data_IF_887628225425
#
_entry.id   IF_887628225425
#
_cell.length_a   1.000
_cell.length_b   1.000
_cell.length_c   1.000
_cell.angle_alpha   90.00
_cell.angle_beta   90.00
_cell.angle_gamma   90.00
#
_symmetry.space_group_name_H-M   'P 1'
#
loop_
_entity.id
_entity.type
_entity.pdbx_description
1 polymer ?
#
# COMPACT_ATOMS: atom_id res chain seq x y z
N UNK A 1 -59.44 -41.78 -30.27
CA UNK A 1 -58.07 -41.13 -29.87
C UNK A 1 -57.63 -40.06 -29.63
N UNK A 2 -57.27 -39.87 -28.21
CA UNK A 2 -56.79 -38.63 -27.52
C UNK A 2 -55.59 -38.50 -27.95
N UNK A 3 -55.48 -37.04 -28.39
CA UNK A 3 -53.79 -36.56 -28.79
C UNK A 3 -53.58 -35.80 -27.37
N UNK A 4 -53.29 -35.72 -26.32
CA UNK A 4 -52.31 -35.20 -25.19
C UNK A 4 -51.16 -34.08 -25.53
N UNK A 5 -51.66 -33.12 -26.12
CA UNK A 5 -50.92 -31.65 -25.84
C UNK A 5 -50.21 -31.74 -24.77
N UNK A 6 -48.81 -32.14 -24.51
CA UNK A 6 -48.09 -31.76 -23.24
C UNK A 6 -47.71 -30.29 -23.42
N UNK A 7 -48.06 -29.14 -22.86
CA UNK A 7 -47.77 -27.56 -22.71
C UNK A 7 -46.65 -28.14 -21.20
N UNK A 8 -45.23 -27.91 -21.47
CA UNK A 8 -43.89 -27.61 -20.90
C UNK A 8 -44.25 -26.01 -20.62
N UNK A 9 -44.81 -25.95 -19.25
CA UNK A 9 -44.72 -24.64 -18.69
C UNK A 9 -43.43 -24.42 -18.01
N UNK A 10 -42.64 -23.34 -19.00
CA UNK A 10 -40.73 -23.03 -18.03
C UNK A 10 -41.14 -21.94 -17.35
N UNK A 11 -41.82 -22.14 -16.04
CA UNK A 11 -41.71 -21.30 -15.04
C UNK A 11 -40.00 -21.02 -14.71
N UNK A 12 -39.64 -20.01 -15.42
CA UNK A 12 -38.47 -18.84 -15.02
C UNK A 12 -38.32 -18.31 -13.47
N UNK A 13 -38.29 -19.45 -12.39
CA UNK A 13 -37.86 -18.37 -11.29
C UNK A 13 -36.66 -18.07 -11.46
N UNK A 14 -36.55 -16.90 -11.86
CA UNK A 14 -35.96 -16.01 -11.17
C UNK A 14 -35.71 -15.77 -9.71
N UNK A 15 -35.00 -16.48 -9.21
CA UNK A 15 -34.46 -15.98 -8.11
C UNK A 15 -33.48 -15.26 -8.35
N UNK A 16 -33.63 -13.64 -8.13
CA UNK A 16 -32.85 -12.88 -7.86
C UNK A 16 -32.43 -12.98 -6.47
N UNK A 17 -31.27 -13.65 -6.18
CA UNK A 17 -30.72 -13.40 -4.75
C UNK A 17 -30.70 -11.81 -4.87
N UNK A 18 -31.55 -10.96 -4.07
CA UNK A 18 -31.25 -9.99 -3.25
C UNK A 18 -30.41 -9.98 -2.20
N UNK A 19 -29.04 -9.21 -2.90
CA UNK A 19 -28.04 -9.21 -2.09
C UNK A 19 -28.45 -8.17 -1.00
N UNK A 20 -28.28 -8.49 -0.02
CA UNK A 20 -28.28 -7.70 1.35
C UNK A 20 -27.28 -6.56 1.12
N UNK A 21 -27.16 -5.89 0.72
CA UNK A 21 -26.07 -4.67 1.41
C UNK A 21 -26.08 -4.26 2.65
N UNK A 22 -24.91 -4.23 3.69
CA UNK A 22 -24.70 -3.65 4.64
C UNK A 22 -24.11 -2.38 4.02
N UNK A 23 -24.87 -1.28 4.56
CA UNK A 23 -24.59 0.45 4.46
C UNK A 23 -24.51 0.49 5.95
N UNK A 24 -22.99 2.08 5.98
CA UNK A 24 -22.86 2.54 7.02
C UNK A 24 -23.26 4.10 6.87
N UNK A 25 -24.22 4.93 7.90
CA UNK A 25 -24.23 5.98 8.19
C UNK A 25 -23.37 6.78 8.94
N UNK A 26 -22.34 7.38 8.67
CA UNK A 26 -21.81 8.31 9.59
C UNK A 26 -22.11 10.00 9.90
N UNK A 27 -22.61 10.21 10.66
CA UNK A 27 -22.80 11.76 10.85
C UNK A 27 -22.16 12.14 12.15
N UNK A 28 -21.84 13.67 12.26
CA UNK A 28 -21.53 14.15 12.95
C UNK A 28 -22.17 15.60 13.35
N UNK A 29 -22.02 16.32 14.70
CA UNK A 29 -22.95 17.28 14.77
C UNK A 29 -22.20 18.88 13.81
N UNK A 30 -20.89 18.95 13.41
CA UNK A 30 -20.61 19.77 12.47
C UNK A 30 -20.71 20.41 11.50
N UNK A 31 -21.09 21.55 11.43
CA UNK A 31 -21.13 21.87 9.66
C UNK A 31 -20.39 22.56 8.99
N UNK A 32 -19.39 21.69 8.48
CA UNK A 32 -18.40 22.17 7.61
C UNK A 32 -17.64 21.53 6.46
N UNK A 33 -18.52 20.32 6.16
CA UNK A 33 -18.56 19.64 4.81
C UNK A 33 -17.40 18.49 4.96
N UNK A 34 -17.06 18.08 6.83
CA UNK A 34 -15.88 17.64 6.75
C UNK A 34 -16.50 16.45 8.07
N UNK A 35 -15.92 15.46 7.50
CA UNK A 35 -16.74 14.70 8.85
C UNK A 35 -15.83 13.85 10.06
N UNK A 36 -16.02 14.45 11.04
CA UNK A 36 -15.48 14.54 12.15
C UNK A 36 -15.40 13.04 12.78
N UNK A 37 -14.01 11.97 12.74
CA UNK A 37 -13.98 10.86 13.35
C UNK A 37 -13.60 10.95 14.55
N UNK A 38 -13.69 11.60 15.57
CA UNK A 38 -13.54 11.72 17.08
C UNK A 38 -15.27 11.76 17.92
N UNK A 39 -16.22 12.04 16.89
CA UNK A 39 -17.62 12.31 17.18
C UNK A 39 -18.54 12.04 16.57
N UNK A 40 -17.93 11.08 15.56
CA UNK A 40 -18.80 10.92 14.39
C UNK A 40 -19.89 9.09 14.78
N UNK A 41 -21.28 9.69 14.84
CA UNK A 41 -22.13 8.69 14.88
C UNK A 41 -22.32 7.69 13.67
N UNK A 42 -21.81 6.14 13.90
CA UNK A 42 -21.94 5.09 13.22
C UNK A 42 -23.29 4.47 13.56
N UNK A 43 -24.13 4.33 12.58
CA UNK A 43 -25.07 3.31 12.23
C UNK A 43 -24.86 2.18 11.04
N UNK A 44 -25.09 0.75 11.60
CA UNK A 44 -24.65 -0.17 10.81
C UNK A 44 -26.33 -0.45 10.40
N UNK A 45 -26.47 0.25 8.88
CA UNK A 45 -27.80 -0.62 8.66
C UNK A 45 -28.10 -1.61 7.34
N UNK A 46 -29.25 -1.82 7.35
CA UNK A 46 -29.52 -3.20 6.82
C UNK A 46 -30.31 -2.63 5.56
N UNK A 47 -30.23 -2.49 4.40
CA UNK A 47 -30.80 -1.52 3.35
C UNK A 47 -31.52 -2.48 2.43
N UNK A 48 -33.01 -1.93 2.21
CA UNK A 48 -33.86 -2.98 1.61
C UNK A 48 -34.29 -1.62 0.43
N UNK A 49 -33.78 -1.74 -0.96
CA UNK A 49 -33.91 -0.98 -2.22
C UNK A 49 -34.93 -1.74 -2.80
N UNK A 50 -36.41 -0.61 -3.02
CA UNK A 50 -37.06 -0.92 -3.98
C UNK A 50 -37.17 0.17 -5.35
N UNK A 51 -36.83 0.06 -6.38
CA UNK A 51 -36.38 0.90 -7.48
C UNK A 51 -35.91 2.50 -6.90
N UNK A 52 -36.43 3.39 -6.74
CA UNK A 52 -35.83 4.40 -6.16
C UNK A 52 -35.79 4.96 -4.68
N UNK A 53 -36.79 4.08 -3.86
CA UNK A 53 -36.87 4.10 -2.62
C UNK A 53 -36.13 3.35 -2.12
N UNK A 54 -35.72 3.75 -0.90
CA UNK A 54 -35.29 2.77 0.19
C UNK A 54 -35.83 2.52 1.48
N UNK A 55 -35.77 1.60 2.46
CA UNK A 55 -35.94 0.99 3.79
C UNK A 55 -34.63 0.77 4.17
N UNK A 56 -34.38 1.30 5.74
CA UNK A 56 -33.21 0.75 6.27
C UNK A 56 -33.57 0.50 7.73
N UNK A 57 -32.91 0.07 8.95
CA UNK A 57 -32.72 -0.73 9.93
C UNK A 57 -31.60 -0.69 10.55
N UNK A 58 -31.29 -0.04 11.54
CA UNK A 58 -30.23 0.01 12.33
C UNK A 58 -29.98 -1.65 13.18
N UNK A 59 -28.95 -2.10 12.83
CA UNK A 59 -29.01 -3.42 12.88
C UNK A 59 -27.88 -3.51 14.53
N UNK A 60 -27.78 -2.98 15.26
CA UNK A 60 -26.88 -2.34 16.37
C UNK A 60 -27.86 -1.72 17.39
N UNK A 61 -29.25 -1.06 17.45
CA UNK A 61 -29.86 -0.23 18.15
C UNK A 61 -31.05 -1.11 18.64
N UNK A 62 -30.98 -0.86 20.06
CA UNK A 62 -31.42 -2.10 21.53
C UNK A 62 -33.41 -1.14 20.39
N UNK A 63 -33.48 -0.12 19.77
CA UNK A 63 -34.85 0.42 19.74
C UNK A 63 -35.09 0.42 17.62
N UNK A 64 -36.49 0.26 17.44
CA UNK A 64 -36.52 0.08 16.32
C UNK A 64 -36.30 1.61 15.54
N UNK A 65 -35.23 1.83 15.21
CA UNK A 65 -34.81 3.17 14.03
C UNK A 65 -35.01 2.87 12.91
N UNK A 66 -36.15 3.30 12.07
CA UNK A 66 -37.08 3.51 10.69
C UNK A 66 -36.35 4.27 10.15
N UNK A 67 -35.26 4.10 8.98
CA UNK A 67 -34.92 4.34 8.16
C UNK A 67 -35.80 4.57 6.56
N UNK A 68 -35.96 5.81 6.34
CA UNK A 68 -36.89 5.57 5.21
C UNK A 68 -36.30 6.75 4.60
N UNK A 69 -36.18 6.66 2.55
CA UNK A 69 -35.44 7.70 1.88
C UNK A 69 -35.75 7.15 0.21
N UNK A 70 -34.56 8.11 -0.50
CA UNK A 70 -35.35 7.53 -2.27
C UNK A 70 -33.71 7.85 -2.73
N UNK A 71 -33.48 7.36 -3.79
CA UNK A 71 -31.91 7.93 -4.74
C UNK A 71 -32.47 8.41 -6.03
N UNK A 72 -32.16 9.85 -6.02
CA UNK A 72 -32.56 10.23 -7.17
C UNK A 72 -31.68 10.18 -8.28
N UNK A 73 -31.56 9.48 -9.19
CA UNK A 73 -30.85 9.45 -10.18
C UNK A 73 -30.50 10.65 -11.29
N UNK A 74 -29.85 10.49 -11.84
CA UNK A 74 -29.20 11.73 -12.68
C UNK A 74 -30.16 11.20 -13.95
N UNK A 75 -30.37 12.47 -14.87
CA UNK A 75 -31.31 12.27 -16.18
C UNK A 75 -32.58 11.70 -16.68
N UNK A 76 -33.50 11.47 -15.39
CA UNK A 76 -34.27 10.66 -15.48
C UNK A 76 -35.32 12.23 -16.23
N UNK A 77 -36.66 11.17 -16.51
CA UNK A 77 -37.99 11.66 -17.11
C UNK A 77 -39.12 12.48 -16.09
N UNK A 78 -38.79 11.96 -14.93
CA UNK A 78 -39.67 12.32 -13.78
C UNK A 78 -38.80 13.33 -13.22
N UNK A 79 -38.22 14.27 -13.54
CA UNK A 79 -37.12 15.41 -12.57
C UNK A 79 -35.94 14.60 -12.07
N UNK A 80 -35.15 14.43 -12.52
CA UNK A 80 -33.69 14.57 -12.33
C UNK A 80 -33.01 15.60 -12.92
N UNK A 81 -32.49 17.32 -12.17
CA UNK A 81 -32.04 18.10 -12.97
C UNK A 81 -31.01 18.50 -13.02
N UNK A 82 -30.00 17.64 -12.44
CA UNK A 82 -28.24 17.50 -11.92
C UNK A 82 -27.86 16.19 -12.49
N UNK A 83 -26.31 16.77 -12.67
CA UNK A 83 -24.92 15.79 -13.35
C UNK A 83 -24.78 14.38 -12.23
N UNK A 84 -24.91 14.56 -11.29
CA UNK A 84 -24.74 13.62 -9.80
C UNK A 84 -25.83 13.08 -9.36
N UNK A 85 -25.70 12.18 -9.02
CA UNK A 85 -27.05 11.06 -7.87
C UNK A 85 -27.06 11.98 -6.98
N UNK A 86 -28.01 12.09 -5.93
CA UNK A 86 -29.09 12.51 -5.29
C UNK A 86 -28.98 11.19 -4.17
N UNK A 87 -29.39 11.70 -2.69
CA UNK A 87 -29.99 10.96 -2.11
C UNK A 87 -30.71 11.32 -0.61
N UNK A 88 -31.74 11.00 -0.26
CA UNK A 88 -32.35 12.37 0.60
C UNK A 88 -33.41 10.92 1.15
N UNK A 89 -33.67 11.13 2.75
CA UNK A 89 -33.69 10.40 3.63
C UNK A 89 -34.11 10.94 5.34
N UNK A 90 -35.02 10.47 5.64
CA UNK A 90 -35.43 10.67 7.38
C UNK A 90 -35.33 9.51 8.36
N UNK A 91 -34.52 9.71 9.20
CA UNK A 91 -34.75 9.00 10.31
C UNK A 91 -35.70 8.94 11.52
N UNK A 92 -36.41 8.86 11.64
CA UNK A 92 -37.45 8.72 13.53
C UNK A 92 -36.60 7.66 14.36
N UNK A 93 -36.87 8.47 15.36
CA UNK A 93 -36.56 7.95 16.54
C UNK A 93 -36.67 8.92 17.69
N UNK A 94 -37.46 8.37 19.09
CA UNK A 94 -37.60 9.08 20.21
C UNK A 94 -38.91 9.90 19.91
N UNK A 95 -39.31 9.35 18.95
CA UNK A 95 -40.71 10.53 18.59
C UNK A 95 -40.16 11.95 18.04
N UNK A 96 -38.81 12.10 17.66
CA UNK A 96 -37.82 12.96 16.63
C UNK A 96 -37.62 12.34 15.22
N UNK A 97 -37.74 13.35 14.56
CA UNK A 97 -37.84 13.41 12.98
C UNK A 97 -35.89 14.29 12.43
N UNK A 98 -35.12 13.70 12.23
CA UNK A 98 -34.47 13.83 11.12
C UNK A 98 -34.32 14.29 10.36
N UNK A 99 -33.35 15.00 8.89
CA UNK A 99 -34.04 15.01 7.64
C UNK A 99 -32.30 14.90 7.28
N UNK A 100 -32.17 13.95 5.76
CA UNK A 100 -30.55 14.20 5.61
C UNK A 100 -31.27 14.17 3.55
N UNK A 101 -29.81 15.18 3.20
CA UNK A 101 -29.71 15.30 1.82
C UNK A 101 -28.94 15.10 1.58
N UNK A 102 -27.99 14.59 0.72
CA UNK A 102 -26.67 14.55 0.20
C UNK A 102 -26.56 13.94 -1.46
N UNK A 103 -25.63 13.90 -2.43
CA UNK A 103 -25.42 13.66 -3.41
C UNK A 103 -23.66 13.25 -3.61
N UNK A 104 -24.03 11.93 -4.34
CA UNK A 104 -22.72 10.90 -4.48
C UNK A 104 -23.37 9.68 -5.90
N UNK A 105 -23.00 8.42 -5.02
CA UNK A 105 -23.16 7.14 -6.25
C UNK A 105 -23.61 5.86 -5.56
N UNK A 106 -24.42 5.42 -6.09
CA UNK A 106 -23.90 3.71 -5.20
C UNK A 106 -22.74 3.19 -5.00
N UNK A 107 -21.45 3.63 -5.54
CA UNK A 107 -20.37 2.79 -5.09
C UNK A 107 -19.36 3.45 -4.22
N UNK A 108 -19.23 5.08 -4.27
CA UNK A 108 -18.69 5.76 -3.75
C UNK A 108 -19.05 6.03 -2.42
N UNK A 109 -20.30 5.73 -2.32
CA UNK A 109 -21.48 6.66 -1.32
C UNK A 109 -21.64 7.92 -1.60
N UNK A 110 -22.60 8.39 -0.78
CA UNK A 110 -23.39 9.51 -0.88
C UNK A 110 -22.69 10.37 0.13
N UNK A 111 -22.30 11.60 0.67
CA UNK A 111 -22.47 12.90 1.68
C UNK A 111 -23.06 14.62 0.97
N UNK A 112 -23.64 14.14 2.54
CA UNK A 112 -24.61 15.53 2.62
C UNK A 112 -24.64 16.05 4.11
N UNK A 113 -25.60 16.90 4.43
CA UNK A 113 -26.21 17.19 5.33
C UNK A 113 -27.00 16.57 5.93
N UNK A 114 -27.47 16.92 7.38
CA UNK A 114 -28.51 16.47 8.22
C UNK A 114 -28.96 17.66 9.34
N UNK A 115 -30.23 17.87 9.26
CA UNK A 115 -30.89 18.55 10.30
C UNK A 115 -32.21 18.30 11.47
N UNK A 116 -31.77 18.74 12.55
CA UNK A 116 -32.56 17.73 13.46
C UNK A 116 -33.82 18.76 13.76
N UNK A 117 -34.71 18.65 14.83
CA UNK A 117 -35.62 19.58 15.16
C UNK A 117 -35.74 20.55 16.29
N UNK A 118 -34.13 20.59 16.67
CA UNK A 118 -33.86 21.80 17.59
C UNK A 118 -32.94 22.55 17.06
N UNK A 119 -32.90 22.91 15.63
CA UNK A 119 -31.75 24.01 14.94
C UNK A 119 -30.74 22.85 14.99
N UNK A 120 -30.27 21.67 15.40
CA UNK A 120 -29.32 20.64 15.39
C UNK A 120 -28.81 20.33 13.69
N UNK A 121 -27.90 20.50 13.18
CA UNK A 121 -27.55 20.14 12.42
C UNK A 121 -25.86 19.66 12.17
N UNK A 122 -25.75 18.77 11.11
CA UNK A 122 -24.26 17.96 10.66
C UNK A 122 -23.99 17.40 9.42
N UNK A 123 -23.28 17.37 8.92
CA UNK A 123 -22.14 16.36 8.16
C UNK A 123 -22.48 14.99 8.36
N UNK A 124 -22.76 14.08 7.08
CA UNK A 124 -22.99 12.83 6.88
C UNK A 124 -22.40 11.99 5.83
N UNK A 125 -21.92 10.49 5.70
CA UNK A 125 -21.78 9.80 4.76
C UNK A 125 -22.81 8.77 5.12
N UNK A 126 -23.08 8.22 3.64
CA UNK A 126 -23.93 6.95 3.33
C UNK A 126 -23.30 6.43 2.30
N UNK A 127 -22.62 5.24 2.90
CA UNK A 127 -22.26 4.21 1.60
C UNK A 127 -22.64 2.64 1.81
N UNK A 128 -22.46 1.81 0.97
CA UNK A 128 -22.20 0.62 0.72
C UNK A 128 -21.16 0.71 1.98
N UNK A 129 -21.31 -0.26 3.06
CA UNK A 129 -20.18 -1.34 3.69
C UNK A 129 -19.02 -1.38 2.79
N UNK A 130 -18.18 -1.04 2.07
CA UNK A 130 -17.08 -1.76 1.37
C UNK A 130 -16.19 -2.13 2.75
N UNK A 131 -16.34 -3.54 2.88
CA UNK A 131 -14.89 -3.99 3.11
C UNK A 131 -14.22 -3.57 2.49
N UNK A 132 -13.22 -2.14 3.03
CA UNK A 132 -12.25 -2.02 2.57
C UNK A 132 -11.38 -2.33 3.12
N UNK A 133 -11.01 -3.56 2.14
CA UNK A 133 -9.65 -4.67 2.58
C UNK A 133 -8.68 -3.88 2.54
N UNK A 134 -8.22 -2.97 3.74
CA UNK A 134 -6.80 -2.45 3.33
C UNK A 134 -6.09 -3.25 2.95
N UNK A 135 -5.21 -2.54 2.07
CA UNK A 135 -4.06 -3.54 2.04
C UNK A 135 -3.43 -3.60 2.77
N UNK A 136 -2.57 -4.82 3.13
CA UNK A 136 -1.81 -4.53 4.34
C UNK A 136 -0.66 -3.88 4.11
N UNK A 137 0.05 -3.16 5.33
CA UNK A 137 0.96 -2.62 4.92
C UNK A 137 2.32 -2.86 4.47
N UNK A 138 2.79 -4.16 4.84
CA UNK A 138 3.47 -4.78 4.66
C UNK A 138 3.55 -5.94 4.30
N UNK A 139 4.80 -6.49 3.87
CA UNK A 139 4.73 -7.88 3.98
C UNK A 139 5.23 -9.05 5.50
N UNK A 140 5.55 -8.05 6.28
CA UNK A 140 6.04 -8.21 7.30
C UNK A 140 4.23 -8.43 8.42
N UNK A 141 3.41 -7.88 7.86
CA UNK A 141 1.72 -7.67 8.63
C UNK A 141 1.48 -9.01 7.69
N UNK A 142 1.13 -8.74 6.60
CA UNK A 142 0.98 -9.99 5.95
C UNK A 142 1.72 -11.56 6.74
N UNK A 143 2.51 -11.53 6.83
CA UNK A 143 3.31 -12.75 7.69
C UNK A 143 2.59 -12.99 9.22
N UNK A 144 2.61 -12.16 10.03
CA UNK A 144 2.30 -12.06 11.17
C UNK A 144 0.47 -12.71 11.19
N UNK A 145 -0.45 -11.95 9.81
CA UNK A 145 -1.66 -11.84 10.00
C UNK A 145 -1.47 -13.58 9.57
N UNK A 146 -0.92 -14.55 8.47
CA UNK A 146 -0.70 -15.53 8.06
C UNK A 146 0.79 -16.13 8.37
N UNK A 147 0.77 -16.77 9.23
CA UNK A 147 2.23 -17.51 9.63
C UNK A 147 2.72 -18.53 8.20
N UNK A 148 1.42 -18.74 7.60
CA UNK A 148 2.11 -19.79 6.55
C UNK A 148 2.17 -19.23 5.47
N UNK A 149 1.88 -17.78 5.01
CA UNK A 149 1.70 -17.14 3.55
C UNK A 149 3.40 -17.25 3.06
N UNK A 150 3.42 -17.92 2.28
CA UNK A 150 4.21 -18.45 1.69
C UNK A 150 5.04 -17.19 0.51
N UNK A 151 6.31 -17.24 0.44
CA UNK A 151 6.95 -16.01 -0.41
C UNK A 151 6.17 -15.84 -1.93
N UNK A 152 6.21 -15.04 -2.72
CA UNK A 152 5.14 -14.20 -3.81
C UNK A 152 5.28 -13.20 -3.59
N UNK A 153 4.02 -12.88 -5.03
CA UNK A 153 3.53 -11.03 -5.14
C UNK A 153 2.29 -11.29 -4.24
N UNK A 154 2.59 -9.74 -3.41
CA UNK A 154 1.29 -9.37 -2.85
C UNK A 154 1.11 -8.13 -3.01
N UNK A 155 -0.46 -7.34 -2.99
CA UNK A 155 -0.65 -6.02 -3.20
C UNK A 155 -0.79 -5.78 -1.26
N UNK A 156 0.30 -4.37 -1.29
CA UNK A 156 0.81 -3.74 -0.17
C UNK A 156 0.16 -2.06 -0.21
N UNK A 157 -0.18 -1.77 1.11
CA UNK A 157 0.22 0.05 1.08
C UNK A 157 0.69 0.30 2.13
N UNK A 158 2.16 0.65 2.40
CA UNK A 158 2.74 1.33 3.07
C UNK A 158 2.29 2.60 3.85
N UNK A 159 1.62 3.17 3.19
CA UNK A 159 1.57 4.74 3.99
C UNK A 159 -0.16 4.68 4.35
N UNK A 160 -0.87 3.42 4.04
CA UNK A 160 -1.98 3.03 3.84
C UNK A 160 -3.27 4.04 3.22
N UNK A 161 -3.76 4.99 4.21
CA UNK A 161 -4.98 6.02 3.38
C UNK A 161 -3.94 7.32 3.40
N UNK A 162 -2.86 7.49 3.01
CA UNK A 162 -1.79 7.85 2.30
C UNK A 162 -2.02 8.98 1.21
N UNK A 163 -1.15 9.16 0.44
CA UNK A 163 -0.97 9.62 -0.69
C UNK A 163 -0.56 9.21 -1.71
N UNK A 164 0.00 7.46 -1.63
CA UNK A 164 -0.06 6.65 -2.48
C UNK A 164 -1.07 5.44 -2.48
N UNK A 165 -0.82 4.96 -3.87
CA UNK A 165 -2.31 4.28 -3.91
C UNK A 165 -1.23 2.54 -3.28
N UNK A 166 -1.80 1.96 -3.11
CA UNK A 166 -1.16 0.37 -3.18
C UNK A 166 -0.73 -0.58 -4.58
N UNK A 167 0.44 -1.25 -3.93
CA UNK A 167 1.24 -1.58 -5.39
C UNK A 167 1.48 -3.16 -5.27
N UNK A 168 1.78 -3.85 -6.20
CA UNK A 168 2.09 -5.38 -5.88
C UNK A 168 3.65 -5.21 -5.59
N UNK A 169 4.38 -5.82 -4.78
CA UNK A 169 5.18 -5.98 -4.06
C UNK A 169 5.77 -7.77 -4.08
N UNK A 170 6.96 -8.25 -3.93
CA UNK A 170 7.61 -9.37 -4.16
C UNK A 170 7.61 -9.58 -2.21
N UNK A 171 7.31 -10.51 -1.82
CA UNK A 171 7.85 -10.68 -0.38
C UNK A 171 8.32 -11.63 -0.25
N UNK A 172 9.25 -11.66 0.64
CA UNK A 172 10.18 -13.00 1.00
C UNK A 172 9.48 -13.33 2.56
N UNK A 173 9.09 -14.20 3.02
CA UNK A 173 8.40 -14.89 3.70
C UNK A 173 9.19 -15.99 4.67
N UNK A 174 10.08 -16.69 4.31
CA UNK A 174 10.84 -17.77 4.24
C UNK A 174 12.47 -17.03 5.00
N UNK A 175 13.01 -16.31 4.26
CA UNK A 175 14.23 -15.71 4.47
C UNK A 175 14.28 -14.72 6.48
N UNK A 176 15.68 -15.51 6.88
CA UNK A 176 15.68 -14.40 8.54
C UNK A 176 14.19 -13.67 8.72
N UNK A 177 13.52 -15.12 9.18
CA UNK A 177 12.15 -14.63 10.13
C UNK A 177 11.18 -14.21 9.02
N UNK A 178 11.35 -13.87 7.67
CA UNK A 178 10.82 -13.37 6.71
C UNK A 178 9.74 -11.72 7.06
N UNK A 179 8.88 -11.96 5.85
CA UNK A 179 8.05 -10.30 6.10
C UNK A 179 9.06 -9.58 5.34
N UNK A 180 10.04 -9.81 4.26
CA UNK A 180 10.81 -9.16 3.71
C UNK A 180 9.73 -8.37 2.52
N UNK A 181 9.93 -6.82 2.48
CA UNK A 181 9.44 -5.79 1.47
C UNK A 181 10.28 -6.12 0.32
N UNK A 182 10.22 -6.50 -0.98
CA UNK A 182 11.49 -6.00 -1.92
C UNK A 182 11.11 -4.32 -2.26
N UNK A 183 11.50 -3.39 -2.33
CA UNK A 183 11.72 -2.01 -2.11
C UNK A 183 12.81 -1.21 -3.47
N UNK A 184 13.71 -2.08 -3.29
CA UNK A 184 14.99 -1.66 -4.37
C UNK A 184 14.85 -3.33 -5.57
N UNK A 185 15.39 -2.81 -7.00
CA UNK A 185 15.77 -3.95 -7.44
C UNK A 185 16.81 -2.83 -8.46
N UNK A 186 18.14 -3.75 -8.69
CA UNK A 186 19.01 -3.07 -9.76
C UNK A 186 19.44 -3.92 -10.75
N UNK A 187 18.91 -4.22 -11.99
CA UNK A 187 19.03 -5.20 -13.18
C UNK A 187 20.40 -5.39 -13.27
N UNK A 188 20.90 -6.26 -13.73
CA UNK A 188 22.30 -7.00 -14.33
C UNK A 188 22.65 -6.25 -15.54
N UNK A 189 21.65 -5.74 -16.25
CA UNK A 189 21.59 -5.07 -17.67
C UNK A 189 21.79 -3.42 -17.50
N UNK A 190 21.88 -2.85 -16.00
CA UNK A 190 21.86 -1.76 -16.01
C UNK A 190 23.18 -0.62 -16.16
N UNK A 191 23.33 0.20 -16.79
CA UNK A 191 24.34 0.46 -17.05
C UNK A 191 24.76 1.70 -16.07
N UNK A 192 25.55 1.41 -14.71
CA UNK A 192 26.30 2.36 -13.90
C UNK A 192 25.50 2.75 -12.85
N UNK A 193 25.60 3.37 -12.16
CA UNK A 193 25.12 4.01 -10.94
C UNK A 193 24.39 5.02 -11.02
N UNK A 194 22.86 5.12 -10.89
CA UNK A 194 22.00 6.37 -11.05
C UNK A 194 22.13 7.90 -10.02
N UNK A 195 21.97 8.74 -10.68
CA UNK A 195 22.47 9.92 -10.40
C UNK A 195 21.58 9.94 -9.08
N UNK A 196 20.61 10.19 -9.40
CA UNK A 196 19.62 10.39 -8.53
C UNK A 196 18.31 9.04 -8.52
N UNK A 197 17.47 9.48 -7.34
CA UNK A 197 16.61 8.22 -7.28
C UNK A 197 15.12 8.32 -8.14
N UNK A 198 15.07 9.96 -8.44
CA UNK A 198 14.02 9.87 -9.02
C UNK A 198 14.33 9.33 -10.98
N UNK A 199 15.56 9.24 -10.80
CA UNK A 199 15.88 7.95 -11.67
C UNK A 199 15.19 6.84 -12.46
N UNK A 200 15.35 6.06 -11.28
CA UNK A 200 14.21 4.89 -10.94
C UNK A 200 12.83 4.73 -11.24
N UNK A 201 12.46 3.35 -11.83
CA UNK A 201 11.14 3.42 -11.83
C UNK A 201 10.64 3.39 -10.59
N UNK A 202 9.48 4.46 -10.08
CA UNK A 202 9.07 4.71 -8.81
C UNK A 202 8.59 2.90 -8.03
N UNK A 203 8.21 2.47 -9.02
CA UNK A 203 8.48 0.92 -8.54
C UNK A 203 9.14 -0.33 -8.33
N UNK A 204 9.60 -0.85 -7.50
CA UNK A 204 10.83 -2.03 -7.79
C UNK A 204 9.94 -2.94 -8.58
N UNK A 205 10.74 -3.85 -9.48
CA UNK A 205 10.69 -5.28 -9.97
C UNK A 205 10.07 -6.50 -9.00
N UNK A 206 8.52 -7.49 -9.39
CA UNK A 206 8.10 -8.04 -8.56
C UNK A 206 9.20 -9.05 -8.36
N UNK A 207 10.36 -9.47 -8.45
CA UNK A 207 10.85 -10.46 -8.47
C UNK A 207 12.27 -10.41 -7.71
N UNK A 208 12.79 -11.45 -7.20
CA UNK A 208 14.26 -11.10 -6.54
C UNK A 208 15.25 -11.86 -7.53
N UNK A 209 14.60 -12.13 -8.65
CA UNK A 209 15.95 -13.13 -9.75
C UNK A 209 15.38 -12.27 -10.76
N UNK A 210 16.69 -11.89 -11.28
CA UNK A 210 16.52 -11.18 -12.54
C UNK A 210 15.50 -9.91 -12.59
N UNK A 211 15.75 -8.91 -11.98
CA UNK A 211 14.61 -8.21 -11.67
C UNK A 211 15.00 -7.01 -12.38
N UNK A 212 13.77 -6.10 -12.99
CA UNK A 212 14.21 -5.07 -13.69
C UNK A 212 14.59 -4.12 -13.30
N UNK A 213 15.11 -3.04 -12.86
CA UNK A 213 15.29 -1.66 -12.15
C UNK A 213 14.20 -0.42 -11.61
N UNK A 214 14.32 -0.47 -10.74
CA UNK A 214 13.15 0.07 -9.75
C UNK A 214 13.31 0.36 -8.21
N UNK A 215 12.61 1.10 -7.74
CA UNK A 215 13.38 2.14 -6.09
C UNK A 215 11.93 2.61 -5.66
N UNK A 216 11.37 2.09 -4.83
CA UNK A 216 9.82 2.44 -3.61
C UNK A 216 10.22 3.63 -3.75
N UNK A 217 9.60 5.17 -3.85
CA UNK A 217 9.92 5.76 -3.39
C UNK A 217 8.76 6.86 -2.33
N UNK A 218 8.03 6.01 -2.10
CA UNK A 218 6.58 6.73 -1.15
C UNK A 218 7.32 6.75 -0.05
N UNK A 219 6.28 5.98 1.25
CA UNK A 219 7.03 6.71 2.63
C UNK A 219 7.67 5.36 3.44
N UNK A 220 8.81 5.28 3.97
CA UNK A 220 9.04 3.46 4.58
C UNK A 220 8.79 3.69 6.00
N UNK A 221 7.96 4.47 6.36
CA UNK A 221 7.36 4.76 8.06
C UNK A 221 6.24 3.41 8.40
N UNK A 222 6.21 2.34 7.67
CA UNK A 222 5.54 0.93 7.92
C UNK A 222 6.84 0.13 8.43
N UNK A 223 8.42 0.91 8.19
CA UNK A 223 9.08 -0.38 8.00
C UNK A 223 10.15 -0.17 9.11
N UNK A 224 10.93 -0.80 9.91
CA UNK A 224 12.00 -0.57 11.14
C UNK A 224 12.99 -1.28 10.24
N UNK A 225 13.19 -2.75 9.71
CA UNK A 225 14.37 -3.45 9.28
C UNK A 225 14.89 -3.37 7.54
N UNK A 226 15.71 -3.39 7.66
CA UNK A 226 16.32 -2.91 6.08
C UNK A 226 17.52 -4.41 5.70
N UNK A 227 17.75 -4.66 4.81
CA UNK A 227 18.34 -5.91 3.90
C UNK A 227 18.60 -5.34 2.46
N UNK A 228 19.95 -4.99 2.31
CA UNK A 228 20.16 -4.73 1.07
C UNK A 228 21.20 -6.13 0.84
N UNK A 229 20.98 -6.42 -0.27
CA UNK A 229 22.08 -7.87 -1.39
C UNK A 229 22.64 -7.12 -2.48
N UNK A 230 23.92 -7.10 -2.48
CA UNK A 230 24.59 -7.03 -3.57
C UNK A 230 25.87 -7.91 -4.38
N UNK A 231 25.73 -8.17 -5.64
CA UNK A 231 26.35 -9.34 -6.41
C UNK A 231 25.51 -10.47 -6.39
N UNK A 232 24.59 -10.24 -6.51
CA UNK A 232 23.49 -11.38 -7.06
C UNK A 232 23.89 -12.25 -8.13
N UNK A 233 23.51 -13.71 -8.19
CA UNK A 233 23.17 -14.13 -9.19
C UNK A 233 22.32 -15.62 -9.17
N UNK A 234 22.23 -16.41 -10.07
CA UNK A 234 21.62 -17.53 -9.51
C UNK A 234 21.65 -18.60 -8.29
N UNK A 235 22.76 -18.00 -8.23
CA UNK A 235 22.89 -19.19 -6.52
C UNK A 235 22.88 -18.34 -5.66
N UNK A 236 22.98 -16.99 -5.67
CA UNK A 236 22.39 -16.17 -4.36
C UNK A 236 23.52 -15.04 -4.44
N UNK A 237 23.52 -14.27 -3.52
CA UNK A 237 24.48 -12.90 -3.46
C UNK A 237 25.38 -13.29 -2.90
N UNK A 238 26.48 -12.32 -3.24
CA UNK A 238 27.64 -12.82 -2.54
C UNK A 238 28.06 -11.65 -1.01
N UNK A 239 27.06 -10.49 -1.09
CA UNK A 239 27.71 -9.71 -0.03
C UNK A 239 26.17 -9.24 0.42
N UNK A 240 25.55 -9.42 1.84
CA UNK A 240 24.14 -9.30 2.32
C UNK A 240 24.39 -8.22 3.70
N UNK A 241 23.84 -7.16 3.89
CA UNK A 241 24.12 -6.03 5.19
C UNK A 241 22.67 -6.51 5.38
N UNK A 242 22.41 -6.18 6.59
CA UNK A 242 21.43 -6.16 7.72
C UNK A 242 21.66 -4.61 8.56
N UNK A 243 20.30 -3.95 8.83
CA UNK A 243 19.85 -3.12 9.82
C UNK A 243 18.67 -3.69 10.79
N UNK A 244 18.38 -2.95 11.78
CA UNK A 244 16.95 -3.60 12.32
C UNK A 244 16.93 -2.15 13.53
N UNK A 245 15.51 -2.34 13.58
CA UNK A 245 14.93 -0.97 14.62
C UNK A 245 15.55 0.60 14.20
N UNK A 246 15.51 0.75 12.81
CA UNK A 246 15.57 1.94 12.15
C UNK A 246 14.05 3.06 12.52
N UNK A 247 14.49 4.34 11.92
CA UNK A 247 13.43 5.01 12.04
C UNK A 247 13.47 5.92 10.53
N UNK A 248 12.30 6.05 10.10
CA UNK A 248 12.17 6.43 8.64
C UNK A 248 13.46 7.38 8.20
N UNK A 249 13.46 8.11 8.57
CA UNK A 249 15.27 8.56 8.45
C UNK A 249 16.02 8.15 7.99
N UNK A 250 16.69 7.56 9.20
CA UNK A 250 17.55 6.35 8.32
C UNK A 250 17.61 5.58 7.95
N UNK A 251 16.05 4.84 7.48
CA UNK A 251 15.86 4.16 5.92
C UNK A 251 15.80 5.18 5.06
N UNK A 252 15.59 6.25 5.33
CA UNK A 252 15.60 6.71 4.00
C UNK A 252 17.18 7.54 3.58
N UNK A 253 18.11 7.80 4.92
CA UNK A 253 19.19 8.15 4.37
C UNK A 253 20.00 6.51 3.20
N UNK A 254 19.72 5.65 3.82
CA UNK A 254 20.35 4.13 3.08
C UNK A 254 19.42 4.27 1.80
N UNK A 255 18.10 4.35 1.26
CA UNK A 255 17.39 4.42 0.47
C UNK A 255 18.50 5.84 -0.83
N UNK A 256 18.98 6.58 -0.32
CA UNK A 256 19.51 7.88 -0.59
C UNK A 256 21.11 7.37 -1.19
N UNK A 257 21.63 6.38 -0.63
CA UNK A 257 22.58 5.55 -1.17
C UNK A 257 22.03 4.82 -2.59
N UNK A 258 21.18 5.00 -3.28
CA UNK A 258 21.21 4.54 -4.28
C UNK A 258 21.09 5.22 -5.40
N UNK A 259 21.21 6.83 -5.11
CA UNK A 259 21.16 7.65 -6.03
C UNK A 259 23.07 8.17 -5.93
N UNK A 260 23.90 8.67 -6.69
CA UNK A 260 25.06 8.81 -6.17
C UNK A 260 25.10 10.22 -5.86
N UNK A 261 24.51 10.91 -6.08
CA UNK A 261 24.42 12.60 -5.41
C UNK A 261 23.35 12.90 -4.78
N UNK A 262 22.40 12.15 -4.34
CA UNK A 262 21.69 12.05 -3.22
C UNK A 262 22.22 11.51 -2.21
N UNK A 263 22.99 10.77 -2.37
CA UNK A 263 23.99 10.20 -0.83
C UNK A 263 25.45 11.35 -0.85
N UNK A 264 25.48 11.80 -2.26
CA UNK A 264 26.47 13.02 -1.47
C UNK A 264 26.03 14.20 -0.60
N UNK A 265 24.71 14.69 -1.29
CA UNK A 265 23.92 15.39 -0.47
C UNK A 265 23.59 15.75 0.68
N UNK A 266 23.33 14.47 1.10
CA UNK A 266 22.18 13.74 2.16
C UNK A 266 23.45 13.35 3.53
N UNK A 267 24.48 12.87 2.71
CA UNK A 267 25.79 12.52 4.11
C UNK A 267 26.28 13.79 4.18
N UNK A 268 26.26 14.84 3.70
CA UNK A 268 27.09 16.18 4.30
C UNK A 268 25.82 16.28 5.82
N UNK A 269 24.74 16.23 6.03
CA UNK A 269 23.93 16.35 7.55
C UNK A 269 24.04 14.84 8.49
N UNK A 270 23.86 13.87 7.31
CA UNK A 270 23.46 12.76 7.98
C UNK A 270 24.02 11.64 8.02
N UNK A 271 24.69 11.17 9.01
CA UNK A 271 26.10 9.84 9.14
C UNK A 271 25.12 8.52 7.85
N UNK A 272 25.57 7.30 7.70
CA UNK A 272 25.10 6.83 7.71
C UNK A 272 24.69 5.46 8.41
N UNK A 273 23.92 4.82 8.50
CA UNK A 273 23.60 3.95 9.16
C UNK A 273 24.69 2.70 9.58
N UNK A 274 24.50 2.01 10.81
CA UNK A 274 26.00 0.86 10.52
C UNK A 274 25.05 -0.11 10.55
N UNK A 275 25.92 -1.07 10.27
CA UNK A 275 25.03 -2.87 9.61
C UNK A 275 26.32 -3.49 10.20
N UNK A 276 25.43 -5.03 9.98
CA UNK A 276 25.84 -6.38 10.16
C UNK A 276 25.79 -7.00 8.93
N UNK A 277 26.67 -8.34 8.98
CA UNK A 277 26.69 -8.70 8.10
C UNK A 277 25.60 -10.34 7.91
N UNK A 278 24.96 -10.55 8.97
CA UNK A 278 24.15 -11.30 9.51
C UNK A 278 22.71 -10.87 10.17
N UNK A 279 21.60 -11.18 10.36
CA UNK A 279 20.31 -10.89 10.67
C UNK A 279 20.21 -11.39 12.08
N UNK A 280 20.69 -10.94 13.27
CA UNK A 280 21.17 -11.28 14.23
C UNK A 280 21.74 -10.03 15.05
N UNK A 281 20.68 -9.95 16.40
CA UNK A 281 21.22 -8.96 17.35
C UNK A 281 22.61 -9.28 17.52
N UNK A 282 23.42 -9.72 17.95
CA UNK A 282 24.79 -9.45 17.94
C UNK A 282 25.59 -10.01 17.92
N UNK A 283 25.31 -9.65 16.19
CA UNK A 283 26.19 -9.74 15.21
C UNK A 283 27.56 -8.78 14.78
N UNK A 284 28.70 -9.35 14.66
CA UNK A 284 29.29 -7.77 14.14
C UNK A 284 28.50 -6.54 13.54
N UNK A 285 29.40 -5.86 13.86
CA UNK A 285 28.85 -3.97 13.29
C UNK A 285 30.14 -3.72 12.38
N UNK A 286 29.53 -3.07 11.38
CA UNK A 286 30.27 -2.45 10.69
C UNK A 286 29.97 -0.48 10.93
N UNK A 287 30.55 -0.27 11.52
CA UNK A 287 30.55 1.35 11.78
C UNK A 287 30.18 2.01 9.96
N UNK A 288 28.96 3.02 9.71
CA UNK A 288 28.51 3.34 8.77
C UNK A 288 28.67 2.35 7.59
N UNK A 289 28.45 1.11 7.34
CA UNK A 289 28.22 -0.04 6.51
C UNK A 289 29.49 -0.29 5.80
N UNK A 290 30.47 0.15 6.05
CA UNK A 290 32.15 0.21 5.52
C UNK A 290 33.18 -0.81 6.63
N UNK A 291 33.77 -1.38 5.73
CA UNK A 291 34.89 -2.41 5.94
C UNK A 291 35.89 -1.52 6.82
N UNK A 292 36.27 -0.21 5.90
CA UNK A 292 37.29 0.91 6.96
C UNK A 292 36.63 1.80 6.06
N UNK A 293 36.81 3.54 6.89
CA UNK A 293 36.53 5.04 6.51
C UNK A 293 37.20 4.83 5.05
N UNK A 294 38.03 4.23 4.64
CA UNK A 294 38.92 4.51 3.26
C UNK A 294 38.17 4.20 2.50
N UNK A 295 36.83 3.35 2.30
CA UNK A 295 36.15 2.75 1.37
C UNK A 295 34.68 3.76 0.95
N UNK A 296 34.86 4.74 1.78
CA UNK A 296 33.93 5.57 1.82
C UNK A 296 33.87 6.50 0.25
N UNK A 297 33.22 5.90 -0.66
CA UNK A 297 33.73 6.31 -1.98
C UNK A 297 31.81 7.06 -2.07
N UNK A 298 31.88 8.19 -2.42
CA UNK A 298 30.22 8.23 -2.70
C UNK A 298 29.68 8.80 -4.46
N UNK A 299 30.86 8.10 -5.10
CA UNK A 299 30.23 8.03 -6.49
C UNK A 299 30.15 6.75 -7.15
N UNK A 300 29.93 5.78 -6.04
CA UNK A 300 29.57 4.68 -6.10
C UNK A 300 27.89 4.37 -5.65
N UNK A 301 27.11 3.88 -5.96
CA UNK A 301 25.99 3.69 -5.39
C UNK A 301 25.44 2.11 -4.53
N UNK A 302 24.78 2.24 -3.43
CA UNK A 302 24.69 1.12 -2.36
C UNK A 302 24.46 1.62 -1.28
N UNK A 303 24.14 1.00 -0.33
CA UNK A 303 24.49 0.97 1.21
C UNK A 303 25.62 0.52 1.63
N UNK A 304 26.14 -0.46 1.62
CA UNK A 304 27.31 -1.62 1.99
C UNK A 304 28.48 -1.40 1.24
N UNK A 305 28.96 -1.38 1.66
CA UNK A 305 31.04 -1.36 0.73
C UNK A 305 31.95 -2.39 1.39
N UNK A 306 32.36 -3.43 0.84
CA UNK A 306 32.89 -4.61 1.39
C UNK A 306 33.02 -5.13 2.81
N UNK A 307 31.77 -5.12 3.07
CA UNK A 307 31.65 -5.46 4.64
C UNK A 307 32.30 -6.54 5.24
N UNK A 308 32.18 -7.72 4.01
CA UNK A 308 32.31 -8.80 4.55
C UNK A 308 34.13 -9.50 4.05
N UNK A 309 35.12 -9.79 4.73
CA UNK A 309 36.53 -9.39 4.51
C UNK A 309 37.11 -9.92 3.15
N UNK A 310 36.12 -11.09 2.73
CA UNK A 310 36.62 -12.00 1.55
C UNK A 310 36.31 -10.74 0.57
N UNK A 311 35.38 -10.41 0.89
CA UNK A 311 35.02 -9.08 -0.51
C UNK A 311 35.50 -8.19 -0.86
N UNK A 312 35.98 -7.88 -2.24
CA UNK A 312 36.54 -6.87 -2.74
C UNK A 312 35.74 -6.26 -3.76
N UNK A 313 35.73 -4.86 -3.79
CA UNK A 313 35.03 -3.92 -5.01
C UNK A 313 33.58 -4.41 -4.87
N UNK A 314 33.20 -4.33 -3.67
CA UNK A 314 31.48 -4.40 -3.23
C UNK A 314 30.86 -3.49 -3.33
N UNK A 315 29.96 -3.09 -4.22
CA UNK A 315 28.92 -2.12 -4.41
C UNK A 315 28.11 -2.06 -5.56
N UNK A 316 26.94 -1.83 -5.20
CA UNK A 316 25.73 -2.00 -6.29
C UNK A 316 26.12 -1.27 -7.97
N UNK A 317 26.55 -0.50 -7.49
CA UNK A 317 27.48 0.04 -9.28
C UNK A 317 27.77 1.32 -9.07
N UNK A 318 28.45 1.64 -10.01
CA UNK A 318 29.88 3.07 -10.22
C UNK A 318 28.88 3.90 -10.43
N UNK A 319 28.89 5.24 -10.70
CA UNK A 319 28.33 6.26 -10.83
C UNK A 319 29.30 7.19 -11.66
N UNK A 320 30.66 7.63 -11.56
CA UNK A 320 31.05 8.09 -12.45
C UNK A 320 32.52 7.31 -13.72
N UNK A 321 32.78 6.59 -12.82
CA UNK A 321 34.21 5.80 -13.44
C UNK A 321 34.01 4.84 -13.78
N UNK A 322 33.17 4.02 -14.14
CA UNK A 322 32.81 3.30 -15.20
C UNK A 322 31.20 3.02 -16.16
N UNK A 323 30.98 4.12 -16.03
CA UNK A 323 29.53 4.27 -16.75
C UNK A 323 28.75 3.28 -17.63
N UNK A 324 29.43 2.54 -18.34
CA UNK A 324 29.08 1.74 -19.27
C UNK A 324 28.68 0.22 -18.59
N UNK A 325 29.43 -0.06 -16.93
CA UNK A 325 29.20 -1.20 -16.72
C UNK A 325 28.31 -1.73 -16.24
N UNK A 326 27.61 -2.79 -16.68
CA UNK A 326 26.21 -3.24 -16.28
C UNK A 326 26.15 -4.22 -15.19
N UNK A 327 25.18 -3.72 -14.10
CA UNK A 327 24.71 -4.48 -12.80
C UNK A 327 25.48 -4.42 -12.02
N UNK A 328 25.23 -4.99 -10.92
CA UNK A 328 26.22 -5.31 -9.83
C UNK A 328 27.44 -5.69 -9.51
N UNK A 329 28.28 -4.94 -9.09
CA UNK A 329 30.02 -5.63 -8.96
C UNK A 329 29.98 -6.50 -8.57
N UNK A 330 31.16 -7.70 -8.69
CA UNK A 330 31.34 -9.54 -8.68
C UNK A 330 32.16 -9.26 -6.98
N UNK A 331 32.39 -8.50 -6.86
CA UNK A 331 32.74 -8.23 -5.02
C UNK A 331 34.23 -9.40 -5.24
N UNK A 332 34.84 -9.25 -5.88
CA UNK A 332 35.98 -9.85 -6.22
C UNK A 332 37.21 -9.00 -6.54
N UNK A 333 38.39 -9.17 -6.80
CA UNK A 333 39.44 -8.49 -6.82
C UNK A 333 39.64 -7.93 -7.90
N UNK A 334 40.02 -6.22 -8.36
CA UNK A 334 39.80 -6.00 -9.54
C UNK A 334 38.77 -6.14 -10.52
N UNK A 335 37.16 -7.04 -9.82
CA UNK A 335 36.60 -7.12 -10.85
C UNK A 335 35.44 -6.02 -11.15
N UNK A 336 34.95 -5.94 -12.16
CA UNK A 336 34.09 -4.66 -12.34
C UNK A 336 32.86 -5.69 -12.71
N UNK A 337 31.69 -4.91 -12.76
CA UNK A 337 30.11 -5.28 -12.81
C UNK A 337 30.57 -5.59 -14.60
N UNK A 338 29.79 -6.81 -15.26
CA UNK A 338 30.26 -7.19 -16.22
C UNK A 338 28.90 -7.55 -16.82
N UNK A 339 27.28 -7.38 -16.67
CA UNK A 339 25.84 -7.87 -17.07
C UNK A 339 25.50 -9.32 -16.36
N UNK A 340 26.10 -9.35 -15.24
CA UNK A 340 25.65 -10.80 -14.59
C UNK A 340 25.28 -11.12 -13.26
N UNK A 341 25.14 -10.11 -12.72
CA UNK A 341 24.87 -9.87 -11.35
C UNK A 341 23.86 -8.48 -11.26
N UNK A 342 23.01 -8.57 -10.38
CA UNK A 342 22.26 -7.74 -9.99
C UNK A 342 22.24 -6.98 -8.34
N UNK A 343 21.55 -6.25 -7.72
CA UNK A 343 21.34 -6.31 -6.38
C UNK A 343 19.80 -5.73 -6.20
N UNK A 344 19.67 -5.94 -4.94
CA UNK A 344 18.10 -5.81 -4.11
C UNK A 344 18.57 -5.09 -3.02
N UNK A 345 17.32 -4.53 -2.72
CA UNK A 345 17.27 -3.84 -1.18
C UNK A 345 15.50 -4.44 -0.96
N UNK A 346 15.55 -4.74 0.37
CA UNK A 346 14.24 -4.96 1.41
C UNK A 346 14.03 -4.32 2.45
N UNK A 347 13.13 -4.13 3.04
CA UNK A 347 12.63 -3.94 4.26
C UNK A 347 11.89 -4.74 4.70
N UNK A 348 11.60 -4.36 6.21
CA UNK A 348 10.21 -5.29 7.31
C UNK A 348 9.75 -4.36 8.22
#
# INVERSE_FOLDING_TARGET
MMNKITAILVASISCGASASAQWELFSDTNLNGVLESSNAHVQKLDMTVLSNTFSATDLVATESILIQGEFEHPNTFELGSGTVQRVQFTISKDGRRFYYLGQGSSQEGYQGTWYGPNNDSGDFTLGPKVNVVKAPVSCAQILSENPEAASGVYSIDPDGEGVHDSFDAYCDMDTDEGGWTLIGTYARTEPGGKERISEYNPLPGVTATDPATGLYQGSLSAFRDIREQVACDFAGCKSTAYQSSLNEAELDMIRYTWGYKDQQEKQATTPLPDCRTRYVANGTTYTNCLINPDRNNMNVIGWQRDVHTSHHACWLGHGLYFPAAQGSARCSYNAHANGTRWGLLWVR
#
